data_IF_762920776896
#
_entry.id   IF_762920776896
#
_cell.length_a   1.000
_cell.length_b   1.000
_cell.length_c   1.000
_cell.angle_alpha   90.00
_cell.angle_beta   90.00
_cell.angle_gamma   90.00
#
_symmetry.space_group_name_H-M   'P 1'
#
loop_
_entity.id
_entity.type
_entity.pdbx_description
1 polymer ?
#
# COMPACT_ATOMS: atom_id res chain seq x y z
N UNK A 1 -12.11 -11.26 -17.83
CA UNK A 1 -11.07 -11.63 -16.45
C UNK A 1 -9.82 -11.48 -17.24
N UNK A 2 -8.79 -10.67 -17.18
CA UNK A 2 -7.63 -10.67 -17.18
C UNK A 2 -6.63 -11.70 -15.90
N UNK A 3 -5.62 -12.61 -16.78
CA UNK A 3 -5.06 -12.80 -15.10
C UNK A 3 -4.00 -12.07 -15.18
N UNK A 4 -4.33 -11.50 -13.34
CA UNK A 4 -3.39 -10.59 -12.79
C UNK A 4 -2.07 -11.22 -13.00
N UNK A 5 -0.92 -10.63 -13.70
CA UNK A 5 0.43 -10.85 -14.12
C UNK A 5 1.05 -10.62 -12.93
N UNK A 6 1.57 -11.69 -12.04
CA UNK A 6 2.39 -11.47 -11.44
C UNK A 6 3.61 -10.62 -11.15
N UNK A 7 3.95 -9.98 -10.19
CA UNK A 7 4.84 -9.10 -10.83
C UNK A 7 6.51 -10.16 -10.01
N UNK A 8 7.70 -9.79 -11.27
CA UNK A 8 8.93 -10.29 -10.91
C UNK A 8 9.45 -9.42 -9.42
N UNK A 9 10.07 -10.22 -8.53
CA UNK A 9 10.64 -9.65 -7.79
C UNK A 9 12.51 -9.59 -7.47
N UNK A 10 12.90 -8.87 -6.91
CA UNK A 10 14.51 -8.10 -7.60
C UNK A 10 14.87 -7.95 -6.12
N UNK A 11 16.30 -8.75 -5.92
CA UNK A 11 16.37 -8.14 -4.63
C UNK A 11 17.65 -6.83 -5.04
N UNK A 12 17.81 -6.19 -4.20
CA UNK A 12 18.81 -5.12 -4.05
C UNK A 12 20.21 -5.30 -3.12
N UNK A 13 20.88 -5.97 -4.05
CA UNK A 13 22.41 -6.53 -3.48
C UNK A 13 23.07 -5.53 -2.19
N UNK A 14 22.89 -4.14 -2.53
CA UNK A 14 23.64 -3.51 -1.76
C UNK A 14 23.47 -3.27 -0.29
N UNK A 15 21.67 -3.45 -0.34
CA UNK A 15 20.97 -3.32 1.00
C UNK A 15 20.51 -5.23 2.00
N UNK A 16 21.29 -5.81 1.37
CA UNK A 16 21.05 -6.94 1.22
C UNK A 16 22.25 -7.82 2.26
N UNK A 17 22.36 -8.93 2.62
CA UNK A 17 22.89 -10.14 3.74
C UNK A 17 23.63 -10.54 1.76
N UNK A 18 24.11 -11.28 2.25
CA UNK A 18 24.88 -12.30 1.00
C UNK A 18 24.61 -13.42 0.62
N UNK A 19 23.75 -13.73 1.62
CA UNK A 19 22.57 -14.93 1.39
C UNK A 19 21.10 -15.11 1.26
N UNK A 20 20.69 -13.78 1.41
CA UNK A 20 19.19 -13.02 0.88
C UNK A 20 18.86 -13.32 -0.20
N UNK A 21 17.37 -13.41 -0.41
CA UNK A 21 16.69 -14.00 -1.64
C UNK A 21 15.93 -13.24 -1.84
N UNK A 22 15.44 -12.32 -3.02
CA UNK A 22 14.05 -12.01 -3.34
C UNK A 22 12.81 -12.31 -2.53
N UNK A 23 11.87 -11.74 -1.82
CA UNK A 23 10.73 -12.28 -0.99
C UNK A 23 9.97 -12.51 -2.45
N UNK A 24 9.64 -13.56 -2.41
CA UNK A 24 8.07 -14.00 -3.64
C UNK A 24 6.96 -12.91 -3.21
N UNK A 25 6.61 -12.85 -4.63
CA UNK A 25 5.27 -12.47 -4.90
C UNK A 25 3.92 -12.49 -4.37
N UNK A 26 4.09 -13.67 -3.67
CA UNK A 26 2.86 -14.62 -3.06
C UNK A 26 2.83 -14.47 -1.90
N UNK A 27 4.48 -14.55 -0.99
CA UNK A 27 4.40 -14.09 0.24
C UNK A 27 4.32 -12.48 1.00
N UNK A 28 4.38 -11.68 -0.10
CA UNK A 28 4.34 -10.12 -0.17
C UNK A 28 2.73 -9.73 -0.50
N UNK A 29 2.37 -10.38 -1.34
CA UNK A 29 0.51 -10.53 -1.02
C UNK A 29 0.03 -10.96 0.35
N UNK A 30 0.25 -11.92 0.68
CA UNK A 30 -0.27 -12.57 1.50
C UNK A 30 0.21 -11.92 2.87
N UNK A 31 1.31 -11.26 2.89
CA UNK A 31 1.42 -10.57 4.27
C UNK A 31 0.74 -8.89 4.15
N UNK A 32 0.26 -8.14 2.65
CA UNK A 32 -0.52 -7.14 2.75
C UNK A 32 -1.99 -7.83 2.84
N UNK A 33 -2.71 -9.06 3.14
CA UNK A 33 -3.82 -9.83 2.85
C UNK A 33 -4.09 -9.99 4.39
N UNK A 34 -3.00 -9.96 5.20
CA UNK A 34 -3.29 -10.30 6.84
C UNK A 34 -2.87 -8.99 7.46
N UNK A 35 -2.47 -8.48 6.91
CA UNK A 35 -1.87 -6.69 7.58
C UNK A 35 -3.31 -6.53 8.43
N UNK A 36 -3.64 -5.51 9.27
CA UNK A 36 -4.80 -5.23 10.34
C UNK A 36 -4.07 -3.64 10.04
N UNK A 37 -3.51 -3.01 9.63
CA UNK A 37 -2.66 -1.86 10.22
C UNK A 37 -2.11 -1.68 9.09
N UNK A 38 -2.24 -0.20 8.40
CA UNK A 38 -1.42 0.51 7.42
C UNK A 38 -0.99 1.66 7.84
N UNK A 39 -0.24 2.19 7.10
CA UNK A 39 0.21 4.02 6.95
C UNK A 39 0.06 4.24 5.63
N UNK A 40 -0.70 5.40 5.50
CA UNK A 40 -0.71 5.89 4.09
C UNK A 40 -0.07 7.26 4.20
N UNK A 41 0.52 7.56 3.35
CA UNK A 41 1.52 8.93 2.92
C UNK A 41 0.60 9.51 1.92
N UNK A 42 0.73 10.90 1.92
CA UNK A 42 0.13 11.38 1.33
C UNK A 42 0.66 13.09 1.10
N UNK A 43 0.53 13.61 0.24
CA UNK A 43 1.47 15.52 0.10
C UNK A 43 0.17 16.11 0.58
N UNK A 44 0.47 17.35 0.81
CA UNK A 44 -0.23 18.50 1.18
C UNK A 44 -0.36 19.19 0.05
N UNK A 45 -0.99 20.17 0.07
CA UNK A 45 -1.02 21.54 -1.28
C UNK A 45 0.37 22.19 -0.95
N UNK A 46 1.11 22.65 0.08
CA UNK A 46 2.23 23.06 0.27
C UNK A 46 3.91 22.20 -0.01
N UNK A 47 3.43 21.20 -0.61
CA UNK A 47 4.48 19.93 -0.42
C UNK A 47 5.14 19.14 0.95
N UNK A 48 4.57 19.62 1.78
CA UNK A 48 4.61 18.79 2.95
C UNK A 48 4.22 17.19 3.07
N UNK A 49 4.91 16.25 3.85
CA UNK A 49 4.69 14.72 3.73
C UNK A 49 3.38 14.98 4.84
N UNK A 50 2.66 13.97 4.65
CA UNK A 50 1.37 13.62 5.37
C UNK A 50 1.41 12.56 5.41
N UNK A 51 1.17 11.87 7.08
CA UNK A 51 0.69 9.88 7.40
C UNK A 51 -0.12 10.10 7.96
N UNK A 52 -0.77 8.79 7.68
CA UNK A 52 -2.17 8.66 9.18
C UNK A 52 -2.08 7.01 9.14
N UNK A 53 -2.43 6.43 9.84
CA UNK A 53 -2.57 4.92 10.09
C UNK A 53 -4.47 4.96 9.41
N UNK A 54 -4.16 4.11 8.96
CA UNK A 54 -5.93 3.31 8.60
C UNK A 54 -6.13 1.53 8.35
N UNK A 55 -6.99 1.39 8.35
CA UNK A 55 -7.60 -0.27 7.67
C UNK A 55 -7.37 0.10 5.92
N UNK A 56 -6.67 -0.67 5.58
CA UNK A 56 -7.18 -1.17 4.12
C UNK A 56 -7.15 -3.05 3.92
N UNK A 57 -7.81 -2.82 2.77
CA UNK A 57 -7.99 -4.30 2.09
C UNK A 57 -7.52 -4.64 1.23
N UNK A 58 -6.79 -5.88 0.72
CA UNK A 58 -6.15 -6.15 -0.30
C UNK A 58 -7.55 -6.80 -1.33
N UNK A 59 -7.91 -6.33 -2.59
CA UNK A 59 -8.32 -7.31 -3.11
C UNK A 59 -8.45 -6.82 -4.65
N UNK A 60 -8.61 -8.33 -5.96
CA UNK A 60 -7.88 -7.65 -7.34
C UNK A 60 -6.94 -6.87 -7.70
N UNK A 61 -5.89 -7.14 -6.84
CA UNK A 61 -4.62 -6.78 -7.23
C UNK A 61 -4.36 -5.33 -6.64
N UNK A 62 -5.54 -4.75 -5.98
CA UNK A 62 -5.11 -3.08 -5.06
C UNK A 62 -5.66 -3.19 -3.70
N UNK A 63 -4.85 -2.50 -3.05
CA UNK A 63 -5.39 -1.99 -1.24
C UNK A 63 -7.02 -0.69 -1.84
N UNK A 64 -7.77 -1.36 -1.25
CA UNK A 64 -8.14 -0.40 -0.90
C UNK A 64 -9.12 -0.01 0.30
N UNK A 65 -9.36 1.19 0.77
CA UNK A 65 -9.53 2.04 2.00
C UNK A 65 -10.65 2.98 1.64
N UNK A 66 -11.69 3.08 3.01
CA UNK A 66 -11.90 4.20 3.18
C UNK A 66 -11.57 5.55 4.11
N UNK A 67 -12.41 6.73 3.57
CA UNK A 67 -11.81 7.67 4.42
C UNK A 67 -12.83 8.78 4.60
N UNK A 68 -13.37 9.81 4.86
CA UNK A 68 -13.91 10.54 5.37
C UNK A 68 -13.69 11.52 4.07
N UNK A 69 -14.92 12.25 4.14
CA UNK A 69 -14.58 13.56 2.87
C UNK A 69 -14.39 14.33 3.38
N UNK A 70 -14.05 14.89 4.73
CA UNK A 70 -13.37 16.06 4.89
C UNK A 70 -12.51 15.77 5.76
N UNK A 71 -11.15 14.64 5.64
CA UNK A 71 -10.49 14.36 6.09
C UNK A 71 -9.51 14.81 5.05
N UNK A 72 -8.01 15.30 6.11
CA UNK A 72 -7.33 15.48 5.37
C UNK A 72 -6.44 14.67 4.24
N UNK A 73 -6.06 13.55 4.21
CA UNK A 73 -6.00 12.57 3.54
C UNK A 73 -6.60 12.52 1.70
N UNK A 74 -8.06 12.45 2.01
CA UNK A 74 -8.81 12.85 0.60
C UNK A 74 -8.41 13.97 -0.06
N UNK A 75 -8.55 15.15 0.54
CA UNK A 75 -8.41 16.30 0.19
C UNK A 75 -6.67 16.25 -0.29
N UNK A 76 -5.88 15.90 -0.08
CA UNK A 76 -4.26 15.69 -0.38
C UNK A 76 -4.50 14.71 -1.78
N UNK A 77 -5.33 13.14 -2.01
CA UNK A 77 -5.27 12.44 -2.64
C UNK A 77 -6.36 13.42 -4.10
N UNK A 78 -7.06 14.27 -3.94
CA UNK A 78 -7.72 15.19 -4.82
C UNK A 78 -6.88 15.58 -5.73
N UNK A 79 -5.57 16.72 -4.79
CA UNK A 79 -4.99 17.38 -5.57
C UNK A 79 -4.05 16.60 -6.10
N UNK A 80 -3.56 15.46 -5.63
CA UNK A 80 -2.51 14.56 -5.71
C UNK A 80 -2.48 13.42 -5.34
N UNK A 81 -2.98 12.52 -6.42
CA UNK A 81 -3.42 10.93 -6.49
C UNK A 81 -1.92 10.13 -6.16
N UNK A 82 -1.01 10.64 -6.23
CA UNK A 82 0.33 9.93 -5.52
C UNK A 82 0.96 9.34 -4.25
N UNK A 83 0.72 8.10 -3.92
CA UNK A 83 0.56 7.79 -2.77
C UNK A 83 1.52 6.87 -2.15
N UNK A 84 1.85 6.23 -0.77
CA UNK A 84 1.95 5.08 -0.63
C UNK A 84 1.60 4.55 0.30
N UNK A 85 1.58 3.13 0.81
CA UNK A 85 0.89 2.38 1.75
C UNK A 85 1.81 1.15 2.12
N UNK A 86 2.67 1.76 3.49
CA UNK A 86 3.37 0.93 3.95
C UNK A 86 2.61 -0.31 4.67
N UNK A 87 3.13 -1.25 5.36
CA UNK A 87 2.38 -2.51 6.66
C UNK A 87 4.07 -2.93 6.53
N UNK A 88 3.43 -3.65 7.79
CA UNK A 88 5.47 -3.98 8.85
C UNK A 88 5.20 -4.54 9.92
N UNK A 89 6.18 -5.09 10.79
CA UNK A 89 5.86 -4.72 11.95
C UNK A 89 6.95 -4.34 12.82
N UNK A 90 6.95 -3.24 14.25
CA UNK A 90 7.68 -2.90 14.75
C UNK A 90 8.77 -3.82 15.52
N UNK A 91 9.68 -4.94 14.90
CA UNK A 91 10.60 -5.83 15.10
C UNK A 91 11.46 -5.52 14.26
N UNK A 92 13.13 -5.32 14.51
CA UNK A 92 14.07 -5.05 13.39
C UNK A 92 14.59 -6.47 12.33
N UNK A 93 14.28 -7.82 13.62
CA UNK A 93 15.16 -8.63 13.01
C UNK A 93 14.28 -9.77 13.06
N UNK A 94 12.71 -8.87 12.93
CA UNK A 94 12.20 -10.28 11.88
C UNK A 94 10.83 -9.71 11.64
N UNK A 95 9.73 -10.14 10.78
CA UNK A 95 8.63 -9.42 9.56
C UNK A 95 8.90 -9.37 8.57
N UNK A 96 8.24 -8.53 8.26
CA UNK A 96 8.16 -7.72 6.46
C UNK A 96 7.87 -6.90 6.38
N UNK A 97 8.45 -5.59 5.80
CA UNK A 97 8.07 -3.89 5.52
C UNK A 97 7.46 -4.35 4.10
N UNK A 98 6.68 -3.58 3.83
CA UNK A 98 5.79 -3.78 2.49
C UNK A 98 5.36 -2.19 2.39
N UNK A 99 6.22 -1.55 1.08
CA UNK A 99 5.63 -0.60 0.66
C UNK A 99 5.09 -0.35 -0.78
N UNK A 100 4.13 0.25 -0.75
CA UNK A 100 2.84 0.02 -2.13
C UNK A 100 3.27 1.69 -2.38
N UNK A 101 3.72 1.69 -3.77
CA UNK A 101 3.99 2.78 -3.89
C UNK A 101 2.99 2.97 -5.52
N UNK A 102 1.41 4.35 -5.76
CA UNK A 102 0.92 4.21 -6.50
C UNK A 102 0.27 5.35 -6.55
N UNK A 103 -1.01 5.32 -7.67
CA UNK A 103 -2.19 6.61 -7.27
C UNK A 103 -3.51 5.87 -6.98
N UNK A 104 -3.75 6.48 -5.95
CA UNK A 104 -4.80 6.38 -5.65
C UNK A 104 -6.44 7.01 -6.03
N UNK A 105 -7.42 6.00 -6.76
CA UNK A 105 -8.50 6.46 -7.23
C UNK A 105 -9.32 6.67 -6.87
N UNK A 106 -10.07 7.61 -6.15
CA UNK A 106 -11.87 7.57 -6.05
C UNK A 106 -13.16 6.87 -6.50
N UNK A 107 -13.20 5.91 -5.66
CA UNK A 107 -14.58 5.01 -5.75
C UNK A 107 -15.74 5.53 -5.69
N UNK A 108 -16.91 5.76 -6.15
CA UNK A 108 -17.88 6.08 -5.63
C UNK A 108 -18.97 4.87 -6.32
N UNK A 109 -18.99 4.59 -7.71
CA UNK A 109 -19.66 3.24 -7.87
C UNK A 109 -20.34 2.22 -6.68
N UNK A 110 -21.41 2.11 -6.37
CA UNK A 110 -22.08 1.45 -5.85
C UNK A 110 -21.66 0.17 -5.66
N UNK A 111 -22.04 -0.39 -7.14
CA UNK A 111 -21.79 -1.99 -7.81
C UNK A 111 -20.63 -2.14 -7.60
N UNK A 112 -19.30 -1.22 -7.44
CA UNK A 112 -18.39 -1.66 -6.27
C UNK A 112 -18.34 -1.71 -5.21
N UNK A 113 -18.64 -1.58 -4.34
CA UNK A 113 -18.49 -0.88 -3.05
C UNK A 113 -19.20 -2.11 -2.42
N UNK A 114 -20.17 -3.01 -2.96
CA UNK A 114 -21.07 -3.86 -2.66
C UNK A 114 -20.06 -5.14 -2.84
N UNK A 115 -19.10 -5.28 -3.43
CA UNK A 115 -18.61 -6.77 -3.66
C UNK A 115 -17.53 -6.96 -2.50
#
# INVERSE_FOLDING_TARGET
MGKEKEPTTELQPQFSSEDASPISWAKAREHLQKAEVYWLSTVRPDGRPHVTSLVAVWLEGALYFCTGETERKVRNLADNAHCIITTGCNTLSDGLDLVVEGEAVRISDESRLQR
#
